data_IF_413857818835
#
_entry.id   IF_413857818835
#
_cell.length_a   1.000
_cell.length_b   1.000
_cell.length_c   1.000
_cell.angle_alpha   90.00
_cell.angle_beta   90.00
_cell.angle_gamma   90.00
#
_symmetry.space_group_name_H-M   'P 1'
#
loop_
_entity.id
_entity.type
_entity.pdbx_description
1 polymer ?
#
# COMPACT_ATOMS: atom_id res chain seq x y z
N UNK A 1 27.97 8.84 -9.13
CA UNK A 1 26.82 9.17 -8.10
C UNK A 1 27.39 9.04 -6.45
N UNK A 2 27.61 9.65 -5.97
CA UNK A 2 28.15 9.74 -4.68
C UNK A 2 27.40 9.17 -3.26
N UNK A 3 28.16 8.38 -2.64
CA UNK A 3 27.55 7.63 -1.34
C UNK A 3 26.47 8.68 -0.26
N UNK A 4 26.81 10.16 -0.13
CA UNK A 4 26.25 11.34 0.11
C UNK A 4 24.98 11.43 -0.38
N UNK A 5 25.02 11.92 -1.56
CA UNK A 5 23.82 12.00 -2.41
C UNK A 5 22.58 10.94 -2.02
N UNK A 6 22.95 9.58 -2.19
CA UNK A 6 22.07 8.36 -1.18
C UNK A 6 21.59 8.87 -0.38
N UNK A 7 22.59 9.00 0.69
CA UNK A 7 21.93 9.08 2.17
C UNK A 7 21.26 10.49 2.22
N UNK A 8 21.36 11.65 1.30
CA UNK A 8 20.74 12.74 1.12
C UNK A 8 19.54 12.78 0.55
N UNK A 9 19.10 11.61 -0.61
CA UNK A 9 18.05 11.68 -1.20
C UNK A 9 17.26 10.65 -0.04
N UNK A 10 17.92 9.43 0.56
CA UNK A 10 16.63 8.99 1.66
C UNK A 10 16.26 10.11 2.93
N UNK A 11 17.02 10.88 3.33
CA UNK A 11 16.82 12.13 4.24
C UNK A 11 15.61 12.83 3.83
N UNK A 12 15.78 13.47 2.45
CA UNK A 12 14.88 14.25 2.13
C UNK A 12 13.73 13.22 1.88
N UNK A 13 13.59 12.14 1.47
CA UNK A 13 12.56 10.93 1.52
C UNK A 13 11.65 10.68 3.18
N UNK A 14 12.53 10.62 3.85
CA UNK A 14 12.03 10.64 5.36
C UNK A 14 11.87 12.03 5.66
N UNK A 15 11.91 12.87 5.28
CA UNK A 15 11.45 14.40 6.16
C UNK A 15 10.05 14.84 5.96
N UNK A 16 9.56 14.04 4.55
CA UNK A 16 8.72 14.16 3.91
C UNK A 16 7.83 13.21 4.23
N UNK A 17 6.23 14.00 4.37
CA UNK A 17 5.36 12.81 5.16
C UNK A 17 4.53 12.57 3.72
N UNK A 18 4.61 12.57 2.65
CA UNK A 18 3.76 12.01 1.29
C UNK A 18 4.84 11.57 0.34
N UNK A 19 6.15 11.96 1.02
CA UNK A 19 7.16 11.28 -0.09
C UNK A 19 7.77 12.80 -1.06
N UNK A 20 8.30 12.56 -1.75
CA UNK A 20 9.40 13.41 -2.65
C UNK A 20 9.27 13.34 -4.19
N UNK A 21 8.90 14.31 -5.22
CA UNK A 21 9.37 13.56 -6.77
C UNK A 21 10.50 13.46 -6.89
N UNK A 22 11.08 12.57 -7.87
CA UNK A 22 12.78 12.56 -8.57
C UNK A 22 12.52 13.92 -9.10
N UNK A 23 11.64 14.37 -9.33
CA UNK A 23 11.91 15.94 -10.30
C UNK A 23 12.41 17.07 -9.19
N UNK A 24 12.32 16.68 -7.75
CA UNK A 24 12.54 17.92 -7.19
C UNK A 24 14.11 17.26 -6.26
N UNK A 25 14.50 16.20 -6.44
CA UNK A 25 15.22 15.39 -6.06
C UNK A 25 16.76 15.30 -7.36
N UNK A 26 16.35 15.97 -8.60
CA UNK A 26 17.14 16.64 -9.53
C UNK A 26 17.69 17.75 -9.31
N UNK A 27 16.65 18.59 -8.45
CA UNK A 27 17.01 20.05 -8.53
C UNK A 27 17.60 20.01 -7.30
N UNK A 28 17.97 19.51 -6.08
CA UNK A 28 18.73 19.55 -5.08
C UNK A 28 20.16 18.73 -5.20
N UNK A 29 19.69 17.68 -5.84
CA UNK A 29 21.24 17.22 -5.92
C UNK A 29 21.69 17.50 -7.32
N UNK A 30 21.60 18.46 -8.49
CA UNK A 30 22.05 18.59 -9.58
C UNK A 30 22.16 17.16 -10.21
N UNK A 31 21.67 16.19 -10.35
CA UNK A 31 21.77 15.31 -11.29
C UNK A 31 20.88 14.84 -12.59
N UNK A 32 20.93 14.31 -13.33
CA UNK A 32 19.65 14.27 -14.15
C UNK A 32 18.67 13.82 -13.75
N UNK A 33 16.76 14.10 -14.29
CA UNK A 33 16.04 12.75 -14.02
C UNK A 33 16.11 11.49 -13.54
N UNK A 34 16.74 11.03 -14.81
CA UNK A 34 16.97 9.49 -14.87
C UNK A 34 17.76 9.50 -13.39
N UNK A 35 18.76 9.68 -13.21
CA UNK A 35 19.49 9.44 -12.02
C UNK A 35 18.82 9.43 -10.87
N UNK A 36 18.05 10.30 -10.82
CA UNK A 36 17.12 10.92 -9.63
C UNK A 36 16.08 9.70 -9.31
N UNK A 37 15.52 9.55 -10.13
CA UNK A 37 14.19 8.51 -10.63
C UNK A 37 14.93 7.21 -9.89
N UNK A 38 15.98 7.11 -10.63
CA UNK A 38 16.59 5.72 -10.42
C UNK A 38 17.18 5.05 -8.91
N UNK A 39 17.82 5.94 -8.12
CA UNK A 39 17.95 6.82 -6.71
C UNK A 39 17.06 6.37 -5.99
N UNK A 40 15.65 7.18 -6.11
CA UNK A 40 14.37 6.39 -5.58
C UNK A 40 14.13 4.98 -5.58
N UNK A 41 14.29 4.87 -6.96
CA UNK A 41 13.69 3.07 -7.42
C UNK A 41 14.72 2.54 -6.00
N UNK A 42 15.85 2.61 -5.86
CA UNK A 42 16.68 1.75 -5.02
C UNK A 42 15.90 1.89 -3.86
N UNK A 43 16.16 3.00 -3.25
CA UNK A 43 15.53 3.77 -2.28
C UNK A 43 14.23 2.56 -1.78
N UNK A 44 13.55 2.69 -2.46
CA UNK A 44 12.31 1.97 -2.47
C UNK A 44 12.40 0.39 -2.12
N UNK A 45 12.78 0.00 -3.45
CA UNK A 45 12.99 -1.80 -2.93
C UNK A 45 13.65 -2.28 -1.62
N UNK A 46 14.61 -0.94 -1.49
CA UNK A 46 15.11 -1.67 -0.22
C UNK A 46 13.52 -1.74 0.77
N UNK A 47 12.64 -1.10 0.95
CA UNK A 47 11.75 -0.69 1.78
C UNK A 47 10.51 -1.95 1.98
N UNK A 48 11.13 -3.24 1.08
CA UNK A 48 10.16 -4.35 1.06
C UNK A 48 10.37 -5.00 2.73
N UNK A 49 8.83 -5.33 3.12
CA UNK A 49 9.02 -5.65 4.68
C UNK A 49 7.93 -6.93 4.72
N UNK A 50 7.67 -7.48 3.44
CA UNK A 50 6.84 -8.40 3.19
C UNK A 50 7.53 -10.34 3.39
N UNK A 51 8.72 -10.08 3.60
CA UNK A 51 9.41 -11.22 3.78
C UNK A 51 10.00 -11.50 5.14
N UNK A 52 9.99 -10.46 5.74
CA UNK A 52 10.40 -9.90 7.09
C UNK A 52 9.90 -9.84 8.52
N UNK A 53 8.28 -9.86 7.99
CA UNK A 53 7.70 -9.52 9.04
C UNK A 53 6.74 -10.75 9.62
N UNK A 54 6.75 -10.57 10.48
CA UNK A 54 5.81 -11.53 11.70
C UNK A 54 3.94 -11.52 10.59
N UNK A 55 3.34 -12.64 10.41
CA UNK A 55 2.42 -12.55 10.45
C UNK A 55 1.21 -11.85 11.19
N UNK A 56 0.45 -11.19 10.47
CA UNK A 56 -0.66 -10.17 11.24
C UNK A 56 -1.62 -11.44 11.91
N UNK A 57 -2.38 -10.67 13.61
CA UNK A 57 -3.00 -11.22 13.95
C UNK A 57 -4.27 -10.47 15.09
N UNK A 58 -5.17 -10.89 15.18
CA UNK A 58 -6.02 -10.41 16.40
C UNK A 58 -7.25 -9.72 15.49
N UNK A 59 -7.02 -8.61 15.17
CA UNK A 59 -8.40 -7.99 14.24
C UNK A 59 -7.78 -7.32 13.45
N UNK A 60 -8.03 -7.58 12.12
CA UNK A 60 -7.33 -7.82 11.04
C UNK A 60 -8.90 -7.37 10.05
N UNK A 61 -8.37 -6.17 9.23
CA UNK A 61 -9.42 -5.57 8.35
C UNK A 61 -8.81 -6.09 6.68
N UNK A 62 -9.34 -6.27 5.82
CA UNK A 62 -9.36 -6.44 4.85
C UNK A 62 -10.27 -5.97 3.51
N UNK A 63 -9.46 -5.09 2.38
CA UNK A 63 -9.88 -4.46 1.32
C UNK A 63 -9.68 -4.34 0.08
N UNK A 64 -10.01 -4.38 -0.89
CA UNK A 64 -9.32 -3.83 -2.20
C UNK A 64 -9.18 -2.69 -2.68
N UNK A 65 -8.27 -2.18 -2.94
CA UNK A 65 -8.16 -1.18 -3.86
C UNK A 65 -8.16 -0.89 -5.13
N UNK A 66 -8.40 0.66 -6.00
CA UNK A 66 -8.19 0.41 -7.91
C UNK A 66 -7.28 1.38 -8.14
N UNK A 67 -5.87 1.07 -8.71
CA UNK A 67 -4.96 2.66 -8.84
C UNK A 67 -5.22 2.36 -10.78
N UNK A 68 -4.85 3.58 -10.49
CA UNK A 68 -5.22 4.24 -12.32
C UNK A 68 -6.29 5.51 -12.60
N UNK A 69 -5.77 6.11 -13.81
CA UNK A 69 -6.56 7.05 -14.39
C UNK A 69 -7.87 6.84 -14.28
N UNK A 70 -8.91 7.47 -14.71
CA UNK A 70 -10.10 7.74 -15.10
C UNK A 70 -10.49 7.73 -16.00
N UNK A 71 -11.00 6.31 -17.03
CA UNK A 71 -11.30 5.93 -18.56
C UNK A 71 -11.84 7.17 -19.10
N UNK A 72 -12.36 8.01 -18.56
CA UNK A 72 -13.05 9.30 -19.20
C UNK A 72 -11.77 9.76 -19.49
N UNK A 73 -10.48 10.27 -19.24
CA UNK A 73 -9.32 11.17 -18.92
C UNK A 73 -8.34 10.43 -20.34
N UNK A 74 -8.71 8.99 -20.92
CA UNK A 74 -8.15 8.41 -21.93
C UNK A 74 -8.66 8.69 -22.70
N UNK A 75 -7.73 8.58 -23.80
CA UNK A 75 -7.79 8.94 -25.01
C UNK A 75 -8.86 7.86 -26.12
N UNK A 76 -10.06 8.50 -27.03
CA UNK A 76 -10.76 7.59 -27.27
C UNK A 76 -10.98 5.97 -27.33
N UNK A 77 -9.67 6.08 -28.50
CA UNK A 77 -9.03 4.53 -28.97
C UNK A 77 -8.78 3.78 -27.85
N UNK A 78 -8.39 4.02 -26.58
CA UNK A 78 -8.18 3.60 -25.35
C UNK A 78 -9.10 3.30 -24.33
N UNK A 79 -10.56 3.81 -24.57
CA UNK A 79 -11.21 3.59 -23.66
C UNK A 79 -11.95 2.38 -23.68
N UNK A 80 -11.76 1.19 -22.69
CA UNK A 80 -12.62 0.29 -22.67
C UNK A 80 -14.21 0.03 -22.95
N UNK A 81 -14.86 1.31 -22.65
CA UNK A 81 -16.53 1.32 -22.86
C UNK A 81 -17.05 0.67 -21.50
N UNK A 82 -16.64 -0.16 -21.07
CA UNK A 82 -16.98 -0.99 -20.21
C UNK A 82 -17.26 -0.01 -18.62
N UNK A 83 -18.40 -0.18 -18.21
CA UNK A 83 -18.81 -0.37 -16.63
C UNK A 83 -18.17 0.99 -15.77
N UNK A 84 -18.92 0.84 -14.41
CA UNK A 84 -18.14 1.09 -13.16
C UNK A 84 -16.77 0.59 -12.59
N UNK A 85 -16.07 0.78 -11.76
CA UNK A 85 -15.19 0.21 -10.93
C UNK A 85 -13.83 0.30 -11.37
N UNK A 86 -12.91 -0.97 -11.09
CA UNK A 86 -11.62 -1.41 -11.37
C UNK A 86 -10.94 -1.41 -12.62
N UNK A 87 -11.66 -1.49 -13.59
CA UNK A 87 -11.33 -1.82 -15.04
C UNK A 87 -10.38 -0.72 -15.33
N UNK A 88 -9.32 -1.78 -16.10
CA UNK A 88 -8.23 -0.78 -16.59
C UNK A 88 -7.76 -0.24 -15.93
N UNK A 89 -7.80 -0.88 -14.42
CA UNK A 89 -7.01 -0.04 -13.15
C UNK A 89 -6.09 -1.56 -12.61
N UNK A 90 -5.10 -1.32 -11.79
CA UNK A 90 -4.03 -2.41 -10.95
C UNK A 90 -5.04 -2.42 -9.86
N UNK A 91 -5.51 -3.69 -9.69
CA UNK A 91 -5.57 -3.98 -7.79
C UNK A 91 -5.26 -4.05 -7.18
N UNK A 92 -4.96 -3.52 -6.13
CA UNK A 92 -4.02 -3.77 -4.43
C UNK A 92 -5.08 -4.18 -3.87
N UNK A 93 -4.64 -5.54 -2.62
CA UNK A 93 -5.61 -6.47 -2.03
C UNK A 93 -4.52 -6.10 -1.09
N UNK A 94 -5.10 -5.58 0.17
CA UNK A 94 -4.44 -4.72 1.47
C UNK A 94 -5.22 -5.40 2.95
N UNK A 95 -4.24 -5.83 4.02
CA UNK A 95 -4.53 -6.49 4.98
C UNK A 95 -3.60 -5.54 6.19
N UNK A 96 -4.94 -4.81 7.40
CA UNK A 96 -4.25 -4.10 8.11
C UNK A 96 -4.56 -4.97 9.58
N UNK A 97 -3.74 -4.95 10.39
CA UNK A 97 -3.87 -5.54 12.32
C UNK A 97 -4.55 -4.04 12.55
N UNK A 98 -5.31 -4.42 13.07
CA UNK A 98 -5.83 -2.64 14.16
C UNK A 98 -5.03 -2.16 14.78
N UNK A 99 -4.01 -0.99 15.03
CA UNK A 99 -3.40 -0.69 15.58
C UNK A 99 -2.11 -0.99 15.17
N UNK A 100 -1.61 -2.47 14.30
CA UNK A 100 -0.90 -2.68 14.13
C UNK A 100 -0.09 -2.37 12.70
N UNK A 101 0.32 -3.45 12.18
CA UNK A 101 0.85 -2.79 10.57
C UNK A 101 -0.07 -3.50 9.36
N UNK A 102 0.41 -2.54 8.61
CA UNK A 102 -0.41 -3.16 7.10
C UNK A 102 0.65 -3.89 5.95
N UNK A 103 -0.04 -4.90 5.20
CA UNK A 103 0.66 -5.42 4.03
C UNK A 103 -0.46 -5.45 2.47
N UNK A 104 0.29 -4.14 2.06
CA UNK A 104 -0.37 -4.30 0.39
C UNK A 104 0.28 -4.70 -0.63
N UNK A 105 -0.66 -5.78 -1.54
CA UNK A 105 -0.03 -5.97 -2.73
C UNK A 105 -0.79 -5.92 -3.65
N UNK A 106 0.34 -5.41 -4.87
CA UNK A 106 -0.62 -5.83 -6.19
C UNK A 106 -1.13 -6.81 -7.10
N UNK A 107 -2.02 -7.00 -7.09
CA UNK A 107 -2.68 -8.51 -7.66
C UNK A 107 -3.19 -8.71 -8.89
N UNK A 108 -3.26 -9.28 -9.23
CA UNK A 108 -3.82 -9.47 -10.77
C UNK A 108 -5.41 -9.66 -11.18
N UNK A 109 -6.40 -10.01 -10.09
CA UNK A 109 -7.67 -10.03 -10.23
C UNK A 109 -7.77 -9.34 -8.44
N UNK A 110 -9.44 -9.33 -8.23
CA UNK A 110 -9.46 -9.83 -6.97
C UNK A 110 -10.40 -11.20 -6.41
N UNK A 111 -10.13 -12.05 -7.00
CA UNK A 111 -10.87 -13.05 -7.29
C UNK A 111 -10.17 -14.20 -5.78
N UNK A 112 -11.43 -15.06 -5.25
CA UNK A 112 -11.08 -15.58 -4.29
C UNK A 112 -10.02 -16.32 -4.44
N UNK A 113 -9.03 -17.11 -5.48
CA UNK A 113 -7.97 -17.66 -5.89
C UNK A 113 -6.77 -17.12 -5.78
N UNK A 114 -7.10 -15.47 -5.95
CA UNK A 114 -5.86 -14.75 -6.16
C UNK A 114 -5.38 -14.16 -4.59
N UNK A 115 -6.97 -13.83 -3.75
CA UNK A 115 -6.50 -13.28 -3.03
C UNK A 115 -6.45 -14.19 -1.66
N UNK A 116 -6.98 -16.00 -1.39
CA UNK A 116 -6.52 -16.24 -0.08
C UNK A 116 -5.13 -16.66 -0.11
N UNK A 117 -4.25 -17.10 -1.22
CA UNK A 117 -3.13 -17.68 -0.65
C UNK A 117 -2.39 -16.50 0.24
N UNK A 118 -2.71 -14.90 -0.61
CA UNK A 118 -2.06 -14.03 0.56
C UNK A 118 -2.03 -14.08 1.97
N UNK A 119 -3.66 -14.13 1.96
CA UNK A 119 -4.45 -14.18 3.63
C UNK A 119 -3.71 -15.15 4.30
N UNK A 120 -3.69 -16.59 3.77
CA UNK A 120 -2.89 -18.09 4.45
C UNK A 120 -1.95 -17.74 4.83
N UNK A 121 -0.74 -16.82 3.83
CA UNK A 121 0.49 -16.63 3.92
C UNK A 121 0.75 -15.63 5.04
N UNK A 122 0.11 -14.31 5.31
CA UNK A 122 0.32 -13.26 5.83
C UNK A 122 -0.25 -12.80 7.08
N UNK A 123 -1.51 -13.68 7.65
CA UNK A 123 -1.93 -14.00 8.77
C UNK A 123 -2.31 -15.00 9.68
N UNK A 124 -2.24 -15.18 10.91
CA UNK A 124 -2.13 -16.05 11.87
C UNK A 124 -3.69 -16.95 11.46
N UNK A 125 -4.01 -17.84 12.03
CA UNK A 125 -4.97 -18.50 12.20
C UNK A 125 -5.84 -18.13 13.06
N UNK A 126 -7.50 -18.21 13.63
CA UNK A 126 -8.27 -17.94 14.64
C UNK A 126 -7.87 -16.32 14.65
N UNK A 127 -7.99 -15.47 13.90
CA UNK A 127 -7.59 -14.29 13.82
C UNK A 127 -8.98 -13.72 13.72
N UNK A 128 -9.87 -12.74 13.85
CA UNK A 128 -11.03 -12.24 13.47
C UNK A 128 -10.59 -11.21 12.76
N UNK A 129 -11.38 -11.64 11.49
CA UNK A 129 -11.25 -10.76 9.88
C UNK A 129 -12.26 -9.82 9.65
N UNK A 130 -12.16 -8.80 9.27
CA UNK A 130 -13.22 -8.19 9.07
C UNK A 130 -12.76 -7.63 7.38
N UNK A 131 -14.13 -7.70 6.77
CA UNK A 131 -14.15 -7.26 5.05
C UNK A 131 -15.25 -6.48 4.73
N UNK A 132 -15.80 -6.24 3.45
CA UNK A 132 -16.88 -5.99 2.78
C UNK A 132 -17.94 -7.31 2.78
N UNK A 133 -18.84 -7.23 1.51
CA UNK A 133 -19.53 -8.12 1.67
C UNK A 133 -19.18 -8.82 0.10
N UNK A 134 -17.96 -8.55 -0.24
CA UNK A 134 -17.85 -9.57 -1.09
C UNK A 134 -17.55 -10.64 -1.48
N UNK A 135 -17.66 -11.72 -2.07
CA UNK A 135 -17.96 -13.20 -2.23
C UNK A 135 -16.42 -13.73 -2.16
N UNK A 136 -15.47 -12.90 -2.70
CA UNK A 136 -14.14 -13.24 -2.67
C UNK A 136 -13.70 -13.82 -1.37
N UNK A 137 -14.26 -13.44 -0.14
CA UNK A 137 -13.92 -13.87 1.08
C UNK A 137 -14.67 -14.78 1.56
N UNK A 138 -15.39 -15.71 1.02
CA UNK A 138 -16.40 -16.29 1.50
C UNK A 138 -15.52 -17.92 2.11
N UNK A 139 -14.83 -17.96 1.69
CA UNK A 139 -13.44 -19.19 2.13
C UNK A 139 -13.49 -18.84 3.24
N UNK A 140 -12.94 -17.95 3.84
CA UNK A 140 -12.55 -17.75 5.13
C UNK A 140 -12.80 -18.25 6.60
N UNK A 141 -14.40 -18.45 6.63
CA UNK A 141 -15.08 -19.36 7.75
C UNK A 141 -15.05 -20.71 7.81
N UNK A 142 -14.20 -21.21 6.30
CA UNK A 142 -13.36 -22.46 6.11
C UNK A 142 -12.12 -22.71 6.56
N UNK A 143 -11.51 -21.60 7.10
CA UNK A 143 -9.97 -21.51 6.91
C UNK A 143 -9.37 -21.03 8.50
N UNK A 144 -10.81 -21.28 9.17
CA UNK A 144 -10.14 -21.15 10.80
C UNK A 144 -9.83 -19.64 11.09
N UNK A 145 -10.94 -18.90 10.46
CA UNK A 145 -10.62 -17.31 10.67
C UNK A 145 -12.44 -16.82 11.08
N UNK A 146 -12.36 -16.01 12.37
CA UNK A 146 -13.46 -15.61 12.76
C UNK A 146 -13.98 -14.29 11.93
N UNK A 147 -15.13 -14.80 11.17
CA UNK A 147 -15.37 -13.77 9.57
C UNK A 147 -16.07 -13.00 10.46
N UNK A 148 -16.42 -11.64 10.05
CA UNK A 148 -17.50 -10.38 9.78
C UNK A 148 -17.27 -9.84 8.73
N UNK A 149 -18.48 -9.89 8.57
CA UNK A 149 -18.56 -8.99 7.04
C UNK A 149 -19.23 -7.26 7.38
N UNK A 150 -19.02 -6.21 7.30
CA UNK A 150 -19.06 -4.94 6.74
C UNK A 150 -20.42 -4.48 6.13
N UNK A 151 -21.29 -4.38 6.54
CA UNK A 151 -22.70 -4.34 5.55
C UNK A 151 -22.80 -2.56 4.72
N UNK A 152 -22.38 -2.20 4.13
CA UNK A 152 -22.30 -1.14 3.68
C UNK A 152 -24.13 -0.23 3.00
N UNK A 153 -24.63 -1.39 2.25
CA UNK A 153 -25.66 -1.12 1.76
C UNK A 153 -26.73 -0.40 2.82
N UNK A 154 -26.53 -0.81 4.63
CA UNK A 154 -27.29 0.11 4.89
C UNK A 154 -27.05 0.95 5.71
N UNK A 155 -25.91 1.95 5.14
CA UNK A 155 -25.62 3.57 5.79
C UNK A 155 -24.73 2.81 6.87
N UNK A 156 -25.09 2.01 7.66
CA UNK A 156 -24.64 1.24 8.81
C UNK A 156 -22.79 1.37 8.89
N UNK A 157 -21.95 2.40 8.96
CA UNK A 157 -20.57 2.17 8.74
C UNK A 157 -19.90 1.65 9.72
N UNK A 158 -20.78 1.51 10.61
CA UNK A 158 -20.17 0.60 12.34
C UNK A 158 -21.34 -0.76 12.57
N UNK A 159 -21.20 -1.63 12.62
CA UNK A 159 -21.67 -2.70 13.43
C UNK A 159 -21.30 -3.22 14.83
N UNK A 160 -21.26 -1.90 15.92
CA UNK A 160 -20.64 -2.58 16.98
C UNK A 160 -18.45 -2.01 16.51
N UNK A 161 -17.96 -3.07 16.64
CA UNK A 161 -16.71 -2.80 16.21
C UNK A 161 -16.29 -3.48 14.39
N UNK A 162 -17.41 -3.87 14.14
CA UNK A 162 -16.93 -4.39 12.61
C UNK A 162 -16.99 -3.32 11.69
N UNK A 163 -15.90 -2.57 11.57
CA UNK A 163 -15.30 -1.47 10.43
C UNK A 163 -14.13 -1.89 9.65
N UNK A 164 -13.99 -0.97 8.19
CA UNK A 164 -12.35 -1.36 7.99
C UNK A 164 -12.06 0.29 7.58
N UNK A 165 -12.23 1.25 8.43
CA UNK A 165 -11.63 2.38 8.49
C UNK A 165 -10.00 2.38 8.66
N UNK A 166 -9.75 1.95 9.03
CA UNK A 166 -8.09 1.65 9.59
C UNK A 166 -7.56 1.43 8.08
N UNK A 167 -7.65 0.60 7.28
CA UNK A 167 -7.32 0.51 5.66
C UNK A 167 -8.07 1.34 4.86
N UNK A 168 -9.23 1.84 5.19
CA UNK A 168 -9.36 3.19 4.08
C UNK A 168 -8.69 4.06 4.29
N UNK A 169 -7.95 4.53 5.28
CA UNK A 169 -7.19 5.91 5.79
C UNK A 169 -5.97 5.56 5.19
N UNK A 170 -5.50 4.29 5.09
CA UNK A 170 -4.52 3.83 4.71
C UNK A 170 -4.26 4.47 2.92
N UNK A 171 -5.68 3.79 2.38
CA UNK A 171 -5.94 3.79 0.78
C UNK A 171 -5.81 5.10 0.30
N UNK A 172 -6.63 6.15 1.60
CA UNK A 172 -6.35 7.53 1.86
C UNK A 172 -5.40 8.41 1.65
N UNK A 173 -4.47 7.42 2.53
CA UNK A 173 -3.04 8.53 2.56
C UNK A 173 -1.93 7.76 1.05
N UNK A 174 -1.97 6.74 0.74
CA UNK A 174 -1.44 6.24 -0.72
C UNK A 174 -1.89 7.20 -1.83
N UNK A 175 -3.47 6.90 -2.07
CA UNK A 175 -3.75 8.07 -3.01
C UNK A 175 -3.53 9.35 -3.15
N UNK A 176 -3.61 10.05 -2.05
CA UNK A 176 -3.35 11.59 -1.59
C UNK A 176 -1.45 11.49 -2.02
N UNK A 177 -0.80 10.70 -2.03
CA UNK A 177 0.76 11.02 -2.09
C UNK A 177 1.02 10.43 -3.38
N UNK A 178 0.14 9.35 -4.20
CA UNK A 178 0.63 8.92 -5.71
C UNK A 178 0.13 10.55 -6.53
N UNK A 179 -1.63 11.28 -5.80
CA UNK A 179 -1.79 12.06 -6.89
C UNK A 179 -1.14 13.15 -6.64
N UNK A 180 -0.79 13.69 -5.53
CA UNK A 180 -0.45 14.81 -5.37
C UNK A 180 1.42 15.10 -5.42
N UNK A 181 1.85 14.02 -5.22
CA UNK A 181 3.40 13.97 -5.53
C UNK A 181 4.00 13.57 -6.67
N UNK A 182 3.24 12.47 -7.15
CA UNK A 182 3.60 11.62 -8.21
C UNK A 182 2.87 12.05 -9.69
N UNK A 183 1.57 12.31 -9.33
CA UNK A 183 0.82 12.16 -10.56
C UNK A 183 0.17 11.05 -10.93
N UNK A 184 1.09 10.47 -11.43
CA UNK A 184 0.76 8.94 -11.87
C UNK A 184 1.83 8.08 -11.72
N UNK A 185 1.90 6.61 -11.74
CA UNK A 185 2.77 5.50 -11.13
C UNK A 185 2.39 4.69 -11.82
N UNK A 186 2.75 4.07 -13.03
CA UNK A 186 3.09 2.65 -13.86
C UNK A 186 2.71 1.91 -13.16
N UNK A 187 1.71 0.36 -13.65
CA UNK A 187 1.07 -0.62 -12.80
C UNK A 187 2.80 -0.91 -12.51
N UNK A 188 3.63 -1.31 -13.79
CA UNK A 188 5.06 -2.32 -12.68
C UNK A 188 5.73 -1.46 -11.86
N UNK A 189 5.33 -0.56 -11.26
CA UNK A 189 6.06 0.25 -10.07
C UNK A 189 5.56 0.72 -8.96
N UNK A 190 3.91 0.16 -9.13
CA UNK A 190 3.02 0.49 -8.32
C UNK A 190 3.45 -0.31 -6.95
N UNK A 191 3.50 -1.62 -7.01
CA UNK A 191 4.39 -2.36 -5.34
C UNK A 191 5.53 -1.59 -4.87
N UNK A 192 6.13 -0.93 -5.35
CA UNK A 192 7.22 -0.17 -4.81
C UNK A 192 7.10 1.05 -4.11
N UNK A 193 6.08 1.79 -4.50
CA UNK A 193 5.09 2.63 -4.07
C UNK A 193 4.47 2.22 -2.55
N UNK A 194 3.62 1.43 -2.75
CA UNK A 194 3.31 0.97 -1.58
C UNK A 194 3.99 0.54 -0.69
N UNK A 195 4.90 -0.23 -0.80
CA UNK A 195 6.07 -0.50 -0.14
C UNK A 195 6.86 0.38 0.89
N UNK A 196 6.74 1.60 0.02
CA UNK A 196 7.18 2.70 0.94
C UNK A 196 6.13 3.14 2.08
N UNK A 197 4.96 3.19 1.14
CA UNK A 197 3.27 3.94 2.28
C UNK A 197 3.56 3.12 2.97
N UNK A 198 3.47 1.47 3.07
CA UNK A 198 3.46 0.29 4.19
C UNK A 198 4.34 0.60 5.08
N UNK A 199 5.77 0.68 4.88
CA UNK A 199 7.11 1.07 5.75
C UNK A 199 6.61 2.11 6.67
N UNK A 200 6.58 3.40 6.20
CA UNK A 200 5.63 4.74 6.77
C UNK A 200 4.73 4.50 8.05
N UNK A 201 3.56 3.68 7.33
CA UNK A 201 2.62 3.18 8.24
C UNK A 201 2.80 2.53 9.37
N UNK A 202 3.53 1.53 9.25
CA UNK A 202 4.24 0.78 10.12
C UNK A 202 4.90 0.94 11.22
N UNK A 203 5.46 2.06 10.95
CA UNK A 203 6.43 2.66 11.83
C UNK A 203 6.02 3.77 12.59
N UNK A 204 4.87 4.78 12.29
CA UNK A 204 4.46 5.79 12.53
C UNK A 204 3.94 6.00 14.16
N UNK A 205 3.84 4.77 14.48
CA UNK A 205 3.86 5.10 16.21
C UNK A 205 5.23 4.65 17.12
N UNK A 206 6.09 3.84 16.76
CA UNK A 206 7.44 3.40 17.01
C UNK A 206 8.52 4.83 16.45
N UNK A 207 7.92 5.68 16.53
CA UNK A 207 9.33 6.88 16.22
C UNK A 207 9.28 7.93 17.15
N UNK A 208 8.86 7.18 18.20
CA UNK A 208 9.29 8.18 19.79
C UNK A 208 10.67 8.42 20.13
N UNK A 209 11.26 7.44 19.64
CA UNK A 209 13.21 7.46 19.83
C UNK A 209 14.21 7.32 18.45
N UNK A 210 13.48 7.07 17.15
CA UNK A 210 14.23 6.85 15.98
C UNK A 210 13.69 7.66 15.05
N UNK A 211 13.92 8.42 14.27
CA UNK A 211 13.59 9.09 13.39
C UNK A 211 13.54 8.29 12.24
N UNK A 212 12.51 8.67 10.99
CA UNK A 212 12.20 7.74 9.86
C UNK A 212 13.53 7.99 9.15
N UNK A 213 14.58 8.89 8.86
CA UNK A 213 15.40 8.36 8.25
C UNK A 213 16.46 7.37 8.87
N UNK A 214 16.16 7.22 10.10
CA UNK A 214 17.20 5.70 10.91
C UNK A 214 16.66 4.65 10.23
N UNK A 215 15.58 4.56 10.32
CA UNK A 215 14.33 3.77 9.81
C UNK A 215 14.93 3.10 8.55
N UNK A 216 15.26 4.13 7.59
CA UNK A 216 15.04 3.83 6.05
C UNK A 216 16.63 2.93 5.96
N UNK A 217 17.74 4.46 6.72
CA UNK A 217 19.35 3.83 6.85
C UNK A 217 19.51 2.20 7.18
N UNK A 218 18.78 1.54 8.32
CA UNK A 218 18.74 0.55 8.88
C UNK A 218 18.88 -0.83 7.28
N UNK A 219 17.99 -0.55 6.72
CA UNK A 219 17.79 -1.36 5.43
C UNK A 219 18.65 -0.92 4.49
N UNK A 220 19.61 -0.56 4.61
CA UNK A 220 21.03 -1.09 3.62
C UNK A 220 21.58 -2.02 4.11
N UNK A 221 21.55 -2.38 5.27
CA UNK A 221 22.82 -3.54 6.35
C UNK A 221 22.17 -4.25 5.89
N UNK A 222 21.11 -4.61 5.55
CA UNK A 222 20.19 -6.05 5.10
C UNK A 222 20.31 -6.55 3.87
#
# INVERSE_FOLDING_TARGET
>A
MCIRDRFYAMYLMASTRCGISAKQLERELGVTYKCAWRIFKQIRSMLDEDDDGPKLSGKIEMDESFYGGLEKNKHASKRLHRGTGGIGKTAVFGMVERKGRVVAKVVSNTQTATLMPHVIERTMPDSTVFTDESPAYNPLERLSYQHKRVHHATKVYVSGDAHVNTLEGFWSLTKNGIRGVYHSVGAEYLQTYLNEYAFRFNRRKSLGEHNMFEAFAHRIRK
#
